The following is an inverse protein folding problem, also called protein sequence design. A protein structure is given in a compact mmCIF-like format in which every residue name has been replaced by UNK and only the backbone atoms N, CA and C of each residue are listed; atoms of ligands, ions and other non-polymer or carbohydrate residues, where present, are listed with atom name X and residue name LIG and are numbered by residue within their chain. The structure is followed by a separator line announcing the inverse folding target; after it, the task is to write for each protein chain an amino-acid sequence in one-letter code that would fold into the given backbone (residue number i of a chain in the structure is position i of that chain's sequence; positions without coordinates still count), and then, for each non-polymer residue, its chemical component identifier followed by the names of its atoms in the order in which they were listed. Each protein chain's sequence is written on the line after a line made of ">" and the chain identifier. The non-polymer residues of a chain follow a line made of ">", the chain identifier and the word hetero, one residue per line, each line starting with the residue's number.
data_IF_336596111930
#
_entry.id   IF_336596111930
#
_cell.length_a   1.000
_cell.length_b   1.000
_cell.length_c   1.000
_cell.angle_alpha   90.00
_cell.angle_beta   90.00
_cell.angle_gamma   90.00
#
_symmetry.space_group_name_H-M   'P 1'
#
loop_
_entity.id
_entity.type
_entity.pdbx_description
1 polymer ?
#
# COMPACT_ATOMS: atom_id res chain seq x y z
N UNK A 1 2.77 -16.19 9.74
CA UNK A 1 2.17 -17.85 9.38
C UNK A 1 1.92 -18.72 10.38
N UNK A 2 2.50 -18.78 11.96
CA UNK A 2 2.81 -19.74 12.69
C UNK A 2 1.53 -19.85 13.86
N UNK A 3 0.72 -18.59 13.28
CA UNK A 3 -0.63 -18.02 14.07
C UNK A 3 -2.01 -18.38 13.57
N UNK A 4 -1.64 -18.85 12.17
CA UNK A 4 -2.97 -18.42 11.56
C UNK A 4 -3.47 -19.17 11.81
N UNK A 5 -5.05 -19.22 12.12
CA UNK A 5 -6.31 -20.56 11.51
C UNK A 5 -6.09 -21.11 10.46
N UNK A 6 -7.00 -22.23 9.76
CA UNK A 6 -7.21 -23.28 9.14
C UNK A 6 -7.52 -22.43 7.27
N UNK A 7 -8.59 -21.89 8.36
CA UNK A 7 -9.69 -20.84 6.98
C UNK A 7 -8.69 -20.06 6.88
N UNK A 8 -7.41 -19.18 7.35
CA UNK A 8 -7.11 -17.88 6.74
C UNK A 8 -5.96 -18.65 5.93
N UNK A 9 -5.14 -20.22 6.45
CA UNK A 9 -4.11 -21.06 5.70
C UNK A 9 -4.54 -21.00 4.39
N UNK A 10 -5.72 -21.93 4.17
CA UNK A 10 -6.41 -22.25 2.90
C UNK A 10 -7.03 -21.32 1.82
N UNK A 11 -7.52 -19.67 2.75
CA UNK A 11 -7.51 -18.65 1.59
C UNK A 11 -6.54 -18.21 1.31
N UNK A 12 -5.25 -18.28 1.54
CA UNK A 12 -3.94 -17.98 1.00
C UNK A 12 -3.52 -19.06 -0.01
N UNK A 13 -3.34 -19.79 0.20
CA UNK A 13 -3.47 -21.15 -0.99
C UNK A 13 -4.37 -21.23 -2.01
N UNK A 14 -5.50 -20.79 -1.81
CA UNK A 14 -6.25 -20.49 -2.48
C UNK A 14 -5.93 -19.54 -3.67
N UNK A 15 -5.52 -18.39 -2.80
CA UNK A 15 -5.02 -16.95 -3.81
C UNK A 15 -3.84 -17.28 -5.14
N UNK A 16 -2.87 -17.75 -4.09
CA UNK A 16 -1.51 -18.67 -5.14
C UNK A 16 -2.11 -18.44 -7.04
N UNK A 17 -3.20 -19.11 -7.81
CA UNK A 17 -3.46 -18.94 -8.66
C UNK A 17 -3.65 -17.99 -9.32
N UNK A 18 -4.29 -16.63 -8.55
CA UNK A 18 -4.67 -15.82 -8.98
C UNK A 18 -4.79 -14.59 -7.83
N UNK A 19 -3.79 -14.07 -7.30
CA UNK A 19 -3.59 -13.61 -5.85
C UNK A 19 -4.46 -11.67 -6.35
N UNK A 20 -4.14 -11.41 -6.83
CA UNK A 20 -5.30 -10.04 -7.34
C UNK A 20 -6.55 -10.27 -7.62
N UNK A 21 -6.99 -11.49 -8.69
CA UNK A 21 -8.31 -11.39 -9.12
C UNK A 21 -9.24 -11.92 -7.38
N UNK A 22 -8.31 -12.94 -6.94
CA UNK A 22 -9.56 -13.37 -6.07
C UNK A 22 -9.20 -13.12 -4.88
N UNK A 23 -8.15 -11.71 -4.60
CA UNK A 23 -7.84 -11.29 -3.23
C UNK A 23 -9.24 -10.91 -2.86
N UNK A 24 -9.70 -11.58 -1.13
CA UNK A 24 -10.67 -10.43 -0.73
C UNK A 24 -11.01 -9.06 -0.73
N UNK A 25 -9.89 -8.33 -1.22
CA UNK A 25 -10.29 -6.81 -0.98
C UNK A 25 -10.58 -6.40 -2.36
N UNK A 26 -10.67 -7.26 -3.53
CA UNK A 26 -11.31 -7.46 -5.03
C UNK A 26 -12.78 -7.87 -5.05
N UNK A 27 -12.72 -9.47 -4.85
CA UNK A 27 -13.70 -10.00 -4.34
C UNK A 27 -13.80 -10.79 -3.69
N UNK A 28 -14.51 -10.56 -2.87
CA UNK A 28 -14.67 -11.79 -1.56
C UNK A 28 -15.90 -13.15 -1.99
N UNK A 29 -16.59 -13.42 -2.62
CA UNK A 29 -16.76 -14.58 -3.08
C UNK A 29 -15.97 -15.74 -3.84
N UNK A 30 -15.51 -14.59 -4.95
CA UNK A 30 -14.25 -15.37 -5.44
C UNK A 30 -13.53 -15.72 -4.86
N UNK A 31 -12.57 -15.08 -3.39
CA UNK A 31 -11.80 -15.53 -2.42
C UNK A 31 -12.68 -16.72 -1.53
N UNK A 32 -13.79 -16.52 -1.24
CA UNK A 32 -14.09 -17.65 -0.66
C UNK A 32 -14.15 -19.24 -1.23
N UNK A 33 -14.60 -18.60 -2.39
CA UNK A 33 -14.74 -20.32 -3.25
C UNK A 33 -13.07 -21.01 -3.80
N UNK A 34 -12.35 -19.84 -3.26
CA UNK A 34 -11.00 -20.28 -3.61
C UNK A 34 -10.24 -21.05 -2.08
N UNK A 35 -11.11 -20.61 -1.44
CA UNK A 35 -10.67 -21.17 0.12
C UNK A 35 -11.18 -22.78 0.31
N UNK A 36 -12.53 -22.49 -0.29
CA UNK A 36 -13.58 -23.80 0.18
C UNK A 36 -12.69 -24.92 -1.06
N UNK A 37 -12.48 -24.56 -1.79
CA UNK A 37 -11.94 -25.74 -2.70
C UNK A 37 -10.48 -25.99 -1.93
N UNK A 38 -9.72 -24.80 -1.80
CA UNK A 38 -8.69 -25.65 -0.96
C UNK A 38 -8.81 -26.24 0.49
N UNK A 39 -9.43 -25.94 0.99
CA UNK A 39 -10.01 -26.64 2.37
C UNK A 39 -10.61 -28.27 1.96
N UNK A 40 -11.30 -28.65 0.57
CA UNK A 40 -11.50 -29.55 0.17
C UNK A 40 -11.06 -30.20 -0.11
N UNK A 41 -10.06 -29.81 -0.92
CA UNK A 41 -8.49 -30.67 -1.02
C UNK A 41 -7.55 -31.20 -0.38
N UNK A 42 -7.42 -30.20 1.00
CA UNK A 42 -6.93 -30.66 1.98
C UNK A 42 -7.81 -31.81 2.79
N UNK A 43 -9.05 -31.86 2.83
CA UNK A 43 -9.71 -32.93 3.34
C UNK A 43 -9.66 -34.39 2.58
N UNK A 44 -9.85 -34.01 1.18
CA UNK A 44 -9.73 -35.25 0.28
C UNK A 44 -8.00 -36.00 0.29
N UNK A 45 -7.20 -35.22 0.59
CA UNK A 45 -5.83 -35.89 0.93
C UNK A 45 -5.65 -36.01 2.33
N UNK A 46 -6.82 -35.89 3.25
CA UNK A 46 -6.51 -36.40 4.30
C UNK A 46 -5.61 -35.95 5.72
N UNK A 47 -5.30 -34.06 5.19
CA UNK A 47 -4.41 -33.65 6.13
C UNK A 47 -5.60 -32.68 7.17
N UNK A 48 -6.69 -33.08 6.90
CA UNK A 48 -7.91 -32.23 7.72
C UNK A 48 -9.23 -33.17 7.86
N UNK A 49 -10.01 -33.28 8.79
CA UNK A 49 -11.20 -34.20 8.99
C UNK A 49 -12.28 -33.47 8.35
N UNK A 50 -13.69 -33.80 8.43
CA UNK A 50 -14.86 -33.46 7.79
C UNK A 50 -15.27 -32.46 8.31
N UNK A 51 -15.16 -32.65 9.86
CA UNK A 51 -15.51 -31.53 10.57
C UNK A 51 -14.62 -30.28 10.96
N UNK A 52 -13.33 -30.75 10.98
CA UNK A 52 -12.38 -29.05 10.38
C UNK A 52 -12.76 -28.40 9.37
N UNK A 53 -13.19 -29.32 8.13
CA UNK A 53 -13.46 -28.50 6.66
C UNK A 53 -14.74 -28.01 6.95
N UNK A 54 -15.47 -28.68 7.57
CA UNK A 54 -16.73 -27.56 7.87
C UNK A 54 -16.53 -26.58 8.74
N UNK A 55 -16.15 -26.41 9.88
CA UNK A 55 -15.55 -25.50 10.95
C UNK A 55 -15.23 -24.28 10.03
N UNK A 56 -13.97 -25.05 9.35
CA UNK A 56 -13.25 -23.83 8.42
C UNK A 56 -14.04 -23.04 7.32
N UNK A 57 -15.11 -23.66 6.86
CA UNK A 57 -15.94 -22.79 6.06
C UNK A 57 -16.86 -22.07 6.27
N UNK A 58 -17.24 -22.27 7.58
CA UNK A 58 -18.03 -21.55 8.31
C UNK A 58 -17.20 -20.05 8.70
N UNK A 59 -16.21 -20.23 9.00
CA UNK A 59 -15.50 -18.79 9.32
C UNK A 59 -15.65 -17.83 8.22
N UNK A 60 -16.03 -16.56 8.30
CA UNK A 60 -15.71 -15.34 7.73
C UNK A 60 -14.41 -14.85 7.20
N UNK A 61 -14.61 -14.99 5.97
CA UNK A 61 -12.97 -13.98 5.69
C UNK A 61 -13.22 -12.97 5.79
N UNK A 62 -11.84 -12.59 7.08
CA UNK A 62 -11.89 -11.29 7.56
C UNK A 62 -10.90 -10.73 6.94
N UNK A 63 -10.98 -9.64 6.57
CA UNK A 63 -9.92 -8.55 6.03
C UNK A 63 -9.62 -7.74 7.30
N UNK A 64 -7.95 -7.59 7.33
CA UNK A 64 -7.85 -6.53 7.99
C UNK A 64 -7.90 -5.25 7.37
N UNK A 65 -7.52 -4.09 7.87
CA UNK A 65 -7.45 -2.78 7.04
C UNK A 65 -6.07 -2.88 6.19
N UNK A 66 -6.37 -2.35 4.77
CA UNK A 66 -5.18 -2.37 4.62
C UNK A 66 -4.52 -1.38 4.44
N UNK A 67 -3.11 -2.32 5.40
CA UNK A 67 -2.13 -1.31 5.54
C UNK A 67 -1.55 -1.27 4.72
N UNK A 68 -1.78 -0.33 3.54
CA UNK A 68 -0.61 -0.01 2.51
C UNK A 68 0.42 0.16 3.02
N UNK A 69 1.03 -0.58 2.85
CA UNK A 69 2.70 -0.56 2.93
C UNK A 69 3.07 1.11 2.82
N UNK A 70 3.06 2.10 3.60
CA UNK A 70 3.15 3.19 4.21
C UNK A 70 3.05 3.68 2.78
N UNK A 71 1.63 4.18 2.03
CA UNK A 71 1.77 5.11 0.86
C UNK A 71 2.69 5.77 0.21
N UNK A 72 3.44 5.45 -0.71
CA UNK A 72 4.54 6.45 -1.59
C UNK A 72 4.70 7.35 -1.06
N UNK A 73 5.66 7.56 0.05
CA UNK A 73 5.92 9.01 0.82
C UNK A 73 7.21 9.00 -0.15
N UNK A 74 7.60 10.41 -0.36
CA UNK A 74 8.67 11.06 -0.69
C UNK A 74 9.80 10.13 -0.18
N UNK A 75 10.08 9.99 1.15
CA UNK A 75 10.78 9.17 1.57
C UNK A 75 11.05 7.76 1.50
N UNK A 76 10.03 6.85 0.83
CA UNK A 76 10.00 5.67 0.73
C UNK A 76 10.40 4.93 -0.83
N UNK A 77 10.06 6.30 -1.58
CA UNK A 77 10.38 6.10 -2.71
C UNK A 77 12.27 6.57 -3.37
N UNK A 78 12.30 7.77 -2.78
CA UNK A 78 13.80 8.18 -2.49
C UNK A 78 14.81 6.87 -2.06
N UNK A 79 14.14 6.32 -0.88
CA UNK A 79 14.91 4.85 -0.31
C UNK A 79 15.07 3.96 -1.02
N UNK A 80 14.11 3.58 -1.74
CA UNK A 80 13.81 2.78 -3.22
C UNK A 80 14.72 3.09 -4.51
N UNK A 81 14.90 4.26 -4.50
CA UNK A 81 15.82 5.03 -5.57
C UNK A 81 17.41 5.00 -5.23
N UNK A 82 18.12 4.89 -4.26
CA UNK A 82 18.85 4.54 -3.35
C UNK A 82 19.45 3.10 -3.17
N UNK A 83 18.54 2.54 -2.57
CA UNK A 83 19.10 0.76 -2.75
C UNK A 83 19.25 0.19 -4.31
N UNK A 84 18.11 1.01 -5.45
CA UNK A 84 18.63 0.74 -6.42
C UNK A 84 19.84 1.17 -6.81
N UNK A 85 20.22 2.17 -6.70
CA UNK A 85 21.34 3.08 -6.97
C UNK A 85 23.00 1.97 -6.43
N UNK A 86 22.51 1.25 -5.40
CA UNK A 86 23.63 0.69 -4.85
C UNK A 86 23.45 -0.51 -4.88
N UNK A 87 22.45 -1.49 -5.21
CA UNK A 87 22.98 -3.18 -5.18
C UNK A 87 21.93 -3.02 -6.76
N UNK A 88 22.12 -2.49 -8.26
CA UNK A 88 20.84 -2.26 -9.16
C UNK A 88 19.35 -2.94 -9.01
N UNK A 89 18.96 -3.06 -9.98
CA UNK A 89 17.05 -3.09 -9.54
C UNK A 89 16.91 -4.41 -9.84
N UNK A 90 17.85 -5.48 -10.12
CA UNK A 90 17.36 -6.75 -10.35
C UNK A 90 17.38 -7.47 -8.63
N UNK A 91 18.43 -7.49 -8.04
CA UNK A 91 18.76 -7.97 -6.57
C UNK A 91 17.83 -6.86 -5.39
N UNK A 92 17.85 -5.82 -6.03
CA UNK A 92 17.09 -4.36 -5.11
C UNK A 92 15.51 -5.15 -4.86
N UNK A 93 14.96 -5.64 -6.12
CA UNK A 93 13.59 -6.63 -6.37
C UNK A 93 13.68 -7.46 -5.80
N UNK A 94 15.14 -8.57 -5.80
CA UNK A 94 14.41 -10.32 -6.02
C UNK A 94 15.32 -10.62 -4.44
N UNK A 95 16.15 -10.32 -4.10
CA UNK A 95 16.79 -10.72 -3.00
C UNK A 95 16.34 -10.20 -1.57
N UNK A 96 15.23 -9.89 -1.61
CA UNK A 96 15.05 -9.94 -0.24
C UNK A 96 14.98 -9.34 0.69
N UNK A 97 16.06 -7.85 1.00
CA UNK A 97 16.68 -7.39 1.04
C UNK A 97 16.05 -6.58 2.52
N UNK A 98 16.87 -6.37 3.60
CA UNK A 98 16.31 -5.82 4.70
C UNK A 98 16.68 -4.54 5.06
N UNK A 99 16.51 -3.47 4.55
CA UNK A 99 16.64 -1.81 4.56
C UNK A 99 16.64 -1.52 6.17
N UNK A 100 17.74 -0.96 6.73
CA UNK A 100 17.19 -0.12 8.14
C UNK A 100 17.70 1.48 7.35
N UNK A 101 17.11 2.34 7.77
CA UNK A 101 16.98 3.61 7.75
C UNK A 101 17.05 4.45 9.09
N UNK A 102 17.58 5.41 8.75
CA UNK A 102 17.65 6.99 9.60
C UNK A 102 15.94 7.54 9.65
N UNK A 103 15.02 7.00 8.78
CA UNK A 103 13.99 7.65 8.92
C UNK A 103 13.15 7.72 10.35
N UNK A 104 12.69 8.71 10.91
CA UNK A 104 11.63 8.56 11.61
C UNK A 104 9.85 8.53 11.11
N UNK A 105 9.38 7.85 11.20
CA UNK A 105 7.98 8.06 10.69
C UNK A 105 7.25 9.01 11.12
N UNK A 106 7.58 9.34 12.72
CA UNK A 106 6.41 9.86 13.48
C UNK A 106 6.87 11.53 13.05
N UNK A 107 8.41 12.06 12.96
CA UNK A 107 8.80 12.98 12.13
C UNK A 107 7.83 13.42 10.94
N UNK A 108 8.48 12.37 9.51
CA UNK A 108 7.93 12.43 8.96
C UNK A 108 6.46 12.96 8.67
N UNK A 109 5.73 12.17 9.51
CA UNK A 109 3.92 12.41 9.63
C UNK A 109 3.78 14.00 9.86
N UNK A 110 4.50 14.33 10.70
CA UNK A 110 4.28 15.76 11.47
C UNK A 110 4.77 16.59 10.30
N UNK A 111 5.79 16.18 9.43
CA UNK A 111 6.44 17.07 8.48
C UNK A 111 5.32 17.21 7.56
N UNK A 112 4.79 16.14 7.00
CA UNK A 112 3.82 16.11 5.66
C UNK A 112 2.39 17.09 5.94
N UNK A 113 2.41 16.37 7.30
CA UNK A 113 0.99 16.94 7.85
C UNK A 113 0.88 18.61 8.15
N UNK A 114 1.83 18.85 8.92
CA UNK A 114 2.21 20.49 8.93
C UNK A 114 2.43 21.32 7.47
N UNK A 115 3.71 20.33 6.31
CA UNK A 115 3.60 21.28 5.08
C UNK A 115 1.72 21.05 4.18
N UNK A 116 1.52 19.99 4.19
CA UNK A 116 0.04 20.21 3.69
C UNK A 116 -0.97 21.83 4.56
N UNK A 117 -1.18 21.60 5.74
CA UNK A 117 -2.14 22.49 6.45
C UNK A 117 -1.34 23.65 5.73
N UNK A 118 -0.17 24.18 5.92
CA UNK A 118 0.31 25.39 5.46
C UNK A 118 0.26 25.41 4.12
N UNK A 119 0.44 24.81 3.42
CA UNK A 119 -0.10 24.74 1.64
C UNK A 119 -1.37 25.37 1.38
N UNK A 120 -2.29 24.48 2.27
CA UNK A 120 -3.77 24.92 1.97
C UNK A 120 -4.23 26.11 2.45
N UNK A 121 -3.63 26.33 3.66
CA UNK A 121 -3.60 27.83 4.05
C UNK A 121 -3.75 28.78 3.01
N UNK A 122 -2.34 28.74 2.82
CA UNK A 122 -2.05 29.50 1.48
C UNK A 122 -2.62 29.89 0.17
N UNK A 123 -2.97 28.63 -0.11
CA UNK A 123 -4.35 29.01 -1.42
C UNK A 123 -5.82 29.43 -1.39
N UNK A 124 -5.89 29.60 0.40
CA UNK A 124 -6.96 29.67 0.44
C UNK A 124 -7.07 31.16 0.70
N UNK A 125 -5.45 31.79 0.03
CA UNK A 125 -5.63 33.25 0.56
C UNK A 125 -6.76 34.10 -0.83
N UNK A 126 -7.12 34.77 -0.37
CA UNK A 126 -7.53 36.12 -1.69
C UNK A 126 -7.09 36.51 -2.65
N UNK A 127 -5.53 36.88 -1.95
CA UNK A 127 -4.27 36.86 -3.19
C UNK A 127 -3.72 35.63 -4.27
N UNK A 128 -4.31 34.49 -3.65
CA UNK A 128 -4.39 33.34 -4.72
C UNK A 128 -5.07 32.99 -5.67
N UNK A 129 -4.31 33.66 -6.63
CA UNK A 129 -5.07 33.41 -8.19
C UNK A 129 -4.40 31.97 -9.34
N UNK A 130 -4.02 31.12 -8.37
CA UNK A 130 -3.37 30.44 -9.12
C UNK A 130 -4.41 28.62 -9.25
N UNK A 131 -4.07 27.79 -10.14
CA UNK A 131 -4.82 26.48 -9.54
C UNK A 131 -4.85 26.06 -7.91
N UNK A 132 -5.51 25.64 -7.20
CA UNK A 132 -5.65 24.71 -5.87
C UNK A 132 -5.52 23.37 -6.18
N UNK A 133 -4.63 22.73 -4.79
CA UNK A 133 -4.67 21.28 -4.89
C UNK A 133 -5.74 21.03 -5.25
N UNK A 134 -6.76 21.15 -4.46
CA UNK A 134 -8.02 20.47 -4.13
C UNK A 134 -8.60 20.49 -5.44
N UNK A 135 -8.72 21.73 -6.45
CA UNK A 135 -8.95 21.04 -7.41
C UNK A 135 -8.26 20.57 -8.84
N UNK A 136 -7.08 20.80 -8.54
CA UNK A 136 -6.24 19.60 -9.10
C UNK A 136 -6.47 18.08 -9.19
N UNK A 137 -6.70 17.29 -7.82
CA UNK A 137 -6.34 16.19 -6.94
C UNK A 137 -7.86 15.75 -8.24
N UNK A 138 -9.28 17.18 -7.88
CA UNK A 138 -10.54 16.24 -8.29
C UNK A 138 -10.46 15.74 -10.19
N UNK A 139 -9.84 17.00 -10.37
CA UNK A 139 -9.75 16.66 -11.84
C UNK A 139 -8.18 15.39 -12.19
N UNK A 140 -7.51 15.36 -11.13
CA UNK A 140 -6.50 13.75 -11.80
C UNK A 140 -7.44 12.43 -10.98
N UNK A 141 -8.19 12.58 -10.26
CA UNK A 141 -8.98 11.04 -9.95
C UNK A 141 -10.17 11.12 -11.09
N UNK A 142 -10.43 11.90 -11.38
CA UNK A 142 -11.34 11.66 -12.52
C UNK A 142 -10.86 11.36 -13.79
N UNK A 143 -9.44 11.79 -13.92
CA UNK A 143 -8.59 11.30 -15.03
C UNK A 143 -7.93 9.70 -15.03
N UNK A 144 -7.78 9.70 -14.12
CA UNK A 144 -7.27 8.42 -13.54
C UNK A 144 -8.36 7.32 -13.72
N UNK A 145 -9.43 7.92 -13.46
CA UNK A 145 -10.96 6.78 -13.59
C UNK A 145 -11.20 6.44 -14.89
N UNK A 146 -10.84 6.99 -15.55
CA UNK A 146 -11.00 6.95 -17.11
C UNK A 146 -9.92 6.97 -18.09
N UNK A 147 -8.77 6.59 -16.97
CA UNK A 147 -7.29 6.29 -18.42
C UNK A 147 -6.77 7.25 -18.90
N UNK A 148 -6.93 8.56 -18.32
CA UNK A 148 -6.46 9.56 -19.46
C UNK A 148 -5.51 10.71 -18.12
N UNK A 149 -5.23 9.77 -17.40
CA UNK A 149 -4.24 10.86 -16.26
C UNK A 149 -2.85 10.89 -17.05
N UNK A 150 -2.34 10.70 -17.65
CA UNK A 150 -1.08 10.62 -18.97
C UNK A 150 -1.96 12.37 -19.72
N UNK A 151 -2.61 12.91 -20.23
CA UNK A 151 -3.25 13.83 -20.86
C UNK A 151 -2.71 15.09 -20.27
N UNK A 152 -3.23 14.82 -18.39
CA UNK A 152 -2.98 16.24 -17.83
C UNK A 152 -2.12 17.39 -17.87
N UNK A 153 -2.45 18.69 -17.88
CA UNK A 153 -1.25 19.53 -17.91
C UNK A 153 -0.20 18.93 -16.19
N UNK A 154 1.09 19.50 -16.28
CA UNK A 154 1.79 19.74 -14.83
C UNK A 154 1.10 20.47 -14.09
N UNK A 155 0.97 20.04 -12.90
CA UNK A 155 0.03 20.46 -11.64
C UNK A 155 1.13 22.21 -11.60
N UNK A 156 -0.27 23.11 -11.60
CA UNK A 156 0.10 24.61 -11.33
C UNK A 156 -0.12 25.12 -9.69
N UNK A 157 -0.50 23.82 -8.76
CA UNK A 157 -1.14 24.48 -7.36
C UNK A 157 0.34 24.61 -6.73
N UNK A 158 0.24 25.43 -5.59
CA UNK A 158 1.22 25.84 -4.58
C UNK A 158 1.83 24.29 -4.43
N UNK A 159 3.52 24.08 -4.89
CA UNK A 159 4.23 22.99 -4.03
C UNK A 159 4.93 23.31 -2.96
N UNK A 160 5.78 22.54 -1.83
CA UNK A 160 6.65 22.86 -0.88
C UNK A 160 6.98 21.41 -0.80
N UNK A 161 8.31 21.61 0.11
CA UNK A 161 9.33 20.70 0.46
C UNK A 161 9.82 20.95 1.79
N UNK A 162 10.47 20.02 2.12
CA UNK A 162 10.41 19.88 3.83
C UNK A 162 11.80 19.08 3.71
N UNK A 163 12.76 19.16 4.80
CA UNK A 163 13.77 18.28 4.94
C UNK A 163 13.94 17.93 6.42
N UNK A 164 13.92 17.13 7.28
CA UNK A 164 14.50 16.89 8.48
C UNK A 164 15.93 15.93 8.67
N UNK A 165 16.91 17.26 9.25
CA UNK A 165 18.18 16.45 9.38
C UNK A 165 18.55 16.53 11.00
N UNK A 166 18.90 15.24 11.22
CA UNK A 166 20.14 15.35 12.37
C UNK A 166 21.11 16.19 12.16
N UNK A 167 21.09 16.66 13.21
CA UNK A 167 22.43 18.27 13.54
C UNK A 167 23.95 17.55 13.57
N UNK A 168 23.87 16.43 14.06
CA UNK A 168 25.16 15.79 14.41
C UNK A 168 25.76 14.86 13.58
N UNK A 169 25.15 13.72 12.93
CA UNK A 169 25.41 12.69 11.68
C UNK A 169 24.67 12.95 10.73
N UNK A 170 24.24 14.40 10.39
CA UNK A 170 23.55 14.99 8.73
C UNK A 170 22.90 13.70 8.31
N UNK A 171 22.38 12.79 8.84
CA UNK A 171 21.13 11.95 8.85
C UNK A 171 20.28 12.69 8.37
N UNK A 172 19.28 11.59 7.39
CA UNK A 172 17.97 12.29 6.86
C UNK A 172 17.08 11.85 7.58
N UNK A 173 16.33 12.43 8.82
CA UNK A 173 15.29 12.38 9.58
C UNK A 173 13.68 11.93 8.78
#
# INVERSE_FOLDING_TARGET
>A
AREMSLAECATLAGLIKSPNRLSPWTDRDNSREARDYALDRMRDLGFISHEQCAAARAQQIVVGSRQNAQGQSYAVDYIRQQVIAAVGWDRAKNEGFRIRTTIDVDLQKVAEDSLRTRLEVAEQSPEYNHQTYASYSASFRKAKANGTSSELPAPEYLQGAVIGLDNATGDIL
#
